data_IF_368368450399
#
_entry.id   IF_368368450399
#
_cell.length_a   1.000
_cell.length_b   1.000
_cell.length_c   1.000
_cell.angle_alpha   90.00
_cell.angle_beta   90.00
_cell.angle_gamma   90.00
#
_symmetry.space_group_name_H-M   'P 1'
#
loop_
_entity.id
_entity.type
_entity.pdbx_description
1 polymer ?
#
# COMPACT_ATOMS: atom_id res chain seq x y z
N UNK A 1 -32.60 -29.84 -31.65
CA UNK A 1 -31.98 -30.46 -30.60
C UNK A 1 -30.97 -29.55 -31.12
N UNK A 2 -29.74 -30.03 -31.98
CA UNK A 2 -28.45 -29.56 -32.87
C UNK A 2 -28.42 -27.91 -33.17
N UNK A 3 -29.38 -27.32 -33.16
CA UNK A 3 -29.55 -25.65 -33.51
C UNK A 3 -29.49 -25.15 -32.04
N UNK A 4 -30.44 -25.24 -31.53
CA UNK A 4 -30.07 -25.29 -29.98
C UNK A 4 -29.11 -25.38 -28.98
N UNK A 5 -28.12 -26.10 -29.23
CA UNK A 5 -26.42 -26.86 -28.46
C UNK A 5 -25.83 -25.92 -29.62
N UNK A 6 -25.88 -25.29 -30.51
CA UNK A 6 -24.88 -24.28 -31.55
C UNK A 6 -25.04 -22.83 -30.96
N UNK A 7 -26.33 -22.61 -30.55
CA UNK A 7 -26.87 -20.88 -29.96
C UNK A 7 -26.11 -20.97 -29.01
N UNK A 8 -25.98 -21.93 -27.68
CA UNK A 8 -25.81 -22.28 -26.47
C UNK A 8 -24.08 -22.30 -26.37
N UNK A 9 -23.74 -22.48 -27.55
CA UNK A 9 -22.05 -22.45 -27.68
C UNK A 9 -21.47 -21.47 -27.64
N UNK A 10 -22.47 -20.87 -28.84
CA UNK A 10 -21.94 -19.37 -29.38
C UNK A 10 -22.43 -18.65 -28.10
N UNK A 11 -23.29 -18.27 -26.95
CA UNK A 11 -23.55 -17.74 -25.92
C UNK A 11 -22.23 -17.38 -24.99
N UNK A 12 -21.94 -19.01 -24.45
CA UNK A 12 -20.74 -19.81 -23.99
C UNK A 12 -19.24 -18.69 -24.33
N UNK A 13 -19.04 -18.43 -25.37
CA UNK A 13 -17.50 -17.79 -26.23
C UNK A 13 -17.68 -16.36 -25.85
N UNK A 14 -18.63 -15.57 -25.69
CA UNK A 14 -18.91 -14.24 -25.79
C UNK A 14 -18.52 -13.47 -24.43
N UNK A 15 -18.07 -14.15 -23.32
CA UNK A 15 -17.45 -13.75 -22.29
C UNK A 15 -15.74 -14.64 -22.28
N UNK A 16 -14.78 -13.82 -23.33
CA UNK A 16 -13.63 -13.37 -22.76
C UNK A 16 -13.13 -12.22 -21.95
N UNK A 17 -12.79 -12.67 -20.98
CA UNK A 17 -12.23 -11.28 -19.97
C UNK A 17 -10.98 -10.66 -20.94
N UNK A 18 -10.87 -10.38 -22.26
CA UNK A 18 -10.07 -9.47 -22.83
C UNK A 18 -9.97 -8.09 -22.26
N UNK A 19 -10.63 -7.61 -21.24
CA UNK A 19 -10.19 -6.51 -20.31
C UNK A 19 -9.02 -6.81 -20.61
N UNK A 20 -8.40 -5.41 -21.56
CA UNK A 20 -7.05 -5.04 -21.27
C UNK A 20 -6.73 -4.66 -20.06
N UNK A 21 -6.72 -4.59 -18.98
CA UNK A 21 -6.23 -3.96 -17.52
C UNK A 21 -5.26 -2.42 -18.31
N UNK A 22 -6.28 -1.26 -18.31
CA UNK A 22 -5.06 -0.67 -19.15
C UNK A 22 -4.03 -0.42 -17.81
N UNK A 23 -3.27 -0.44 -18.14
CA UNK A 23 -1.54 -0.75 -17.43
C UNK A 23 -1.75 1.18 -16.74
N UNK A 24 -2.10 1.21 -15.88
CA UNK A 24 -1.84 2.51 -14.98
C UNK A 24 -0.51 2.93 -15.20
N UNK A 25 -0.42 4.04 -16.31
CA UNK A 25 1.01 5.09 -16.34
C UNK A 25 1.85 4.31 -15.44
N UNK A 26 3.28 3.60 -15.90
CA UNK A 26 4.29 3.98 -14.81
C UNK A 26 5.02 5.61 -14.62
N UNK A 27 4.61 6.15 -13.39
CA UNK A 27 5.65 7.04 -12.92
C UNK A 27 6.57 6.68 -12.72
N UNK A 28 7.11 6.06 -12.16
CA UNK A 28 8.61 5.90 -11.78
C UNK A 28 8.92 3.88 -11.56
N UNK A 29 9.66 3.66 -10.91
CA UNK A 29 10.48 2.16 -10.52
C UNK A 29 11.43 2.58 -9.65
N UNK A 30 11.04 1.55 -8.62
CA UNK A 30 12.02 1.63 -7.49
C UNK A 30 12.54 0.34 -7.46
N UNK A 31 13.95 -0.38 -7.22
CA UNK A 31 14.58 -1.39 -6.90
C UNK A 31 14.79 -1.72 -5.33
N UNK A 32 14.26 -2.52 -4.67
CA UNK A 32 14.74 -2.68 -3.10
C UNK A 32 15.98 -3.04 -3.29
N UNK A 33 16.24 -3.40 -2.03
CA UNK A 33 17.54 -4.62 -1.44
C UNK A 33 17.24 -5.77 -1.68
N UNK A 34 16.88 -6.19 -2.27
CA UNK A 34 16.40 -7.72 -2.28
C UNK A 34 16.87 -7.62 -3.82
N UNK A 35 16.47 -6.81 -4.44
CA UNK A 35 16.06 -6.68 -6.16
C UNK A 35 15.07 -6.52 -6.60
N UNK A 36 13.96 -6.23 -5.88
CA UNK A 36 12.60 -6.17 -6.41
C UNK A 36 12.50 -5.31 -6.68
N UNK A 37 11.92 -5.57 -7.98
CA UNK A 37 11.30 -4.35 -8.85
C UNK A 37 9.77 -3.78 -8.78
N UNK A 38 9.86 -2.50 -8.12
CA UNK A 38 8.26 -2.18 -8.01
C UNK A 38 7.49 -1.00 -8.65
N UNK A 39 6.98 -0.86 -9.62
CA UNK A 39 6.61 -0.02 -10.64
C UNK A 39 5.22 0.91 -9.53
N UNK A 40 5.54 2.51 -9.60
CA UNK A 40 4.64 3.37 -9.03
C UNK A 40 3.61 4.02 -9.74
N UNK A 41 2.77 4.14 -10.05
CA UNK A 41 1.88 5.01 -10.82
C UNK A 41 1.69 6.78 -10.21
N UNK A 42 1.71 6.82 -9.35
CA UNK A 42 1.96 8.52 -8.13
C UNK A 42 2.40 7.60 -7.02
N UNK A 43 3.30 9.01 -6.45
CA UNK A 43 3.62 8.78 -4.86
C UNK A 43 2.83 8.22 -4.32
N UNK A 44 2.91 7.54 -3.54
CA UNK A 44 2.14 7.12 -2.15
C UNK A 44 1.68 8.31 -1.48
N UNK A 45 0.28 7.33 -0.89
CA UNK A 45 -0.32 8.90 -0.01
C UNK A 45 -0.93 8.01 1.08
N UNK A 46 -0.58 6.32 1.46
CA UNK A 46 -1.29 5.80 2.53
C UNK A 46 -0.29 5.13 2.85
N UNK A 47 0.61 5.43 3.77
CA UNK A 47 1.90 4.43 3.59
C UNK A 47 2.38 4.34 4.79
N UNK A 48 2.53 2.96 5.49
CA UNK A 48 2.88 2.22 6.61
C UNK A 48 4.58 1.86 6.86
N UNK A 49 5.07 2.30 8.05
CA UNK A 49 6.41 1.34 7.70
C UNK A 49 6.46 0.40 8.96
N UNK A 50 7.04 -0.22 9.14
CA UNK A 50 7.15 -1.01 10.37
C UNK A 50 8.43 -0.76 11.27
N UNK A 51 8.94 0.27 11.60
CA UNK A 51 9.91 0.27 12.35
C UNK A 51 9.65 2.32 12.68
N UNK A 52 10.10 2.38 14.00
CA UNK A 52 10.23 3.67 14.81
C UNK A 52 11.22 4.89 14.20
N UNK A 53 12.65 4.12 13.61
CA UNK A 53 13.63 4.56 12.91
C UNK A 53 12.96 4.86 11.44
N UNK A 54 12.35 4.08 10.52
CA UNK A 54 11.62 3.90 9.91
C UNK A 54 10.61 4.92 9.66
N UNK A 55 9.79 4.95 10.41
CA UNK A 55 8.65 6.09 10.54
C UNK A 55 8.81 7.78 10.84
N UNK A 56 10.31 7.98 11.48
CA UNK A 56 11.00 9.37 11.54
C UNK A 56 11.83 9.71 10.12
N UNK A 57 12.22 8.66 9.68
CA UNK A 57 12.98 9.41 8.37
C UNK A 57 11.76 9.64 6.92
N UNK A 58 10.31 8.72 7.64
CA UNK A 58 9.24 9.36 6.40
C UNK A 58 8.70 10.26 6.76
N UNK A 59 8.61 10.68 7.88
CA UNK A 59 8.01 11.94 8.69
C UNK A 59 9.15 12.78 7.94
N UNK A 60 10.37 12.78 7.95
CA UNK A 60 11.21 13.60 7.24
C UNK A 60 11.08 14.25 5.78
N UNK A 61 10.24 12.95 5.08
CA UNK A 61 10.31 13.34 3.86
C UNK A 61 9.27 13.39 3.04
N UNK A 62 8.04 12.81 4.10
CA UNK A 62 6.30 13.41 3.49
C UNK A 62 5.38 13.86 4.61
N UNK A 63 4.91 14.34 4.04
CA UNK A 63 3.34 15.17 4.99
C UNK A 63 2.78 13.98 6.08
N UNK A 64 2.63 14.29 7.81
CA UNK A 64 2.14 13.44 8.26
C UNK A 64 0.88 12.83 7.96
N UNK A 65 -0.03 13.25 6.86
CA UNK A 65 -1.22 12.89 6.43
C UNK A 65 -1.21 11.98 5.67
N UNK A 66 0.34 11.49 5.09
CA UNK A 66 -0.01 10.37 4.40
C UNK A 66 0.38 9.00 4.54
N UNK A 67 1.04 9.25 6.01
CA UNK A 67 0.81 8.18 6.96
C UNK A 67 -0.18 7.28 7.67
N UNK A 68 -0.48 6.32 7.13
CA UNK A 68 -1.77 5.52 7.63
C UNK A 68 -1.91 5.26 8.86
N UNK A 69 -0.57 4.90 9.44
CA UNK A 69 -0.29 4.24 11.09
C UNK A 69 1.63 4.77 11.37
N UNK A 70 1.75 5.09 12.35
CA UNK A 70 3.12 4.91 12.60
C UNK A 70 3.37 4.38 14.60
N UNK A 71 4.61 3.67 14.56
CA UNK A 71 4.78 3.33 15.93
C UNK A 71 4.26 4.09 17.09
N UNK A 72 3.74 3.32 17.91
CA UNK A 72 3.47 3.92 19.06
C UNK A 72 4.75 4.25 20.08
N UNK A 73 5.84 3.90 19.74
CA UNK A 73 6.79 4.58 20.67
C UNK A 73 6.91 6.22 19.98
N UNK A 74 6.40 6.88 19.12
CA UNK A 74 6.38 7.85 18.92
C UNK A 74 6.10 8.69 19.40
N UNK A 75 4.83 8.66 20.36
CA UNK A 75 3.55 9.50 20.94
C UNK A 75 4.21 9.55 23.00
N UNK A 76 5.84 9.01 22.96
CA UNK A 76 6.81 9.18 24.14
C UNK A 76 7.58 10.09 24.36
N UNK A 77 7.82 10.71 24.82
CA UNK A 77 8.89 12.56 24.88
C UNK A 77 9.87 11.44 25.49
N UNK A 78 10.22 10.56 26.07
CA UNK A 78 11.45 9.74 26.38
C UNK A 78 12.01 9.24 25.23
N UNK A 79 11.34 8.83 24.13
CA UNK A 79 12.05 7.91 23.17
C UNK A 79 11.48 8.90 22.01
N UNK A 80 10.89 9.61 21.68
CA UNK A 80 10.80 10.66 20.24
C UNK A 80 10.89 12.30 20.57
N UNK A 81 11.21 12.47 19.56
CA UNK A 81 11.57 14.35 19.67
C UNK A 81 10.03 14.51 18.73
N UNK A 82 9.27 13.91 17.97
CA UNK A 82 8.23 14.39 17.47
C UNK A 82 6.77 14.33 17.65
N UNK A 83 6.49 13.96 19.05
CA UNK A 83 5.74 13.39 19.93
C UNK A 83 4.29 14.42 19.20
N UNK A 84 4.57 15.92 18.92
CA UNK A 84 3.44 16.80 18.60
C UNK A 84 3.27 16.34 17.15
N UNK A 85 3.83 16.05 16.21
CA UNK A 85 3.81 15.76 14.82
C UNK A 85 3.16 14.68 14.39
N UNK A 86 3.24 13.33 15.28
CA UNK A 86 2.34 12.36 14.91
C UNK A 86 1.20 12.55 16.10
N UNK A 87 0.58 13.27 16.39
CA UNK A 87 -0.97 13.89 17.10
C UNK A 87 -1.84 13.22 15.51
N UNK A 88 -1.55 14.16 14.57
CA UNK A 88 -2.62 13.84 13.39
C UNK A 88 -2.70 12.75 12.92
N UNK A 89 -1.41 12.00 13.12
CA UNK A 89 -1.35 10.45 12.25
C UNK A 89 -2.68 9.43 13.05
N UNK A 90 -3.28 8.92 12.77
CA UNK A 90 -5.02 8.19 13.18
C UNK A 90 -4.33 6.74 14.41
N UNK A 91 -3.56 6.40 13.82
CA UNK A 91 -3.41 4.53 13.52
C UNK A 91 -1.76 4.67 14.62
N UNK A 92 -1.90 3.77 15.35
CA UNK A 92 -0.63 3.42 16.17
C UNK A 92 -0.39 1.81 15.69
N UNK A 93 1.18 1.21 15.59
CA UNK A 93 1.48 -0.06 15.44
C UNK A 93 2.41 -0.28 15.98
N UNK A 94 3.27 -1.52 16.56
CA UNK A 94 4.20 -2.20 17.53
C UNK A 94 4.78 -2.84 16.32
N UNK A 95 4.72 -4.41 16.46
CA UNK A 95 4.59 -5.56 15.54
C UNK A 95 2.94 -5.53 15.17
N UNK A 96 2.71 -5.42 14.23
CA UNK A 96 1.31 -5.74 13.39
C UNK A 96 1.37 -6.91 12.87
N UNK A 97 0.46 -7.69 13.15
CA UNK A 97 -0.14 -9.03 12.08
C UNK A 97 -0.28 -8.10 10.48
N UNK A 98 -0.17 -9.38 9.24
CA UNK A 98 -0.72 -9.22 8.20
C UNK A 98 -1.84 -8.04 8.57
N UNK A 99 -3.31 -9.21 8.95
CA UNK A 99 -4.21 -8.55 8.77
C UNK A 99 -4.31 -7.27 9.14
N UNK A 100 -3.81 -6.74 10.33
CA UNK A 100 -4.01 -5.58 10.91
C UNK A 100 -2.96 -4.67 9.89
N UNK A 101 -2.03 -4.77 8.76
CA UNK A 101 -1.67 -3.55 8.36
C UNK A 101 -2.31 -3.79 6.78
N UNK A 102 -3.06 -5.34 6.17
CA UNK A 102 -4.21 -5.18 5.35
C UNK A 102 -5.52 -4.00 5.45
N UNK A 103 -6.05 -4.30 6.87
CA UNK A 103 -7.05 -3.65 6.89
C UNK A 103 -6.82 -2.16 7.62
N UNK A 104 -5.45 -1.30 7.42
CA UNK A 104 -5.17 -0.08 6.93
C UNK A 104 -5.81 0.44 5.69
N UNK A 105 -5.51 -0.59 4.86
CA UNK A 105 -5.22 -0.77 3.31
C UNK A 105 -4.29 0.36 2.59
N UNK A 106 -3.04 -0.02 3.24
CA UNK A 106 -1.55 1.23 2.63
C UNK A 106 -1.30 0.86 1.15
N UNK A 107 -0.71 1.71 0.32
CA UNK A 107 -0.37 2.07 -0.90
C UNK A 107 0.98 2.05 -1.17
N UNK A 108 1.78 2.01 0.06
CA UNK A 108 3.12 1.51 0.21
C UNK A 108 3.48 0.86 1.27
N UNK A 109 4.48 0.09 1.65
CA UNK A 109 4.68 -0.44 3.33
C UNK A 109 6.14 -0.41 3.00
N UNK A 110 6.75 -0.31 4.28
CA UNK A 110 8.13 -0.15 3.98
C UNK A 110 8.86 -0.65 5.10
N UNK A 111 9.51 -2.05 4.81
CA UNK A 111 10.06 -2.84 5.74
C UNK A 111 11.47 -2.47 6.30
N UNK A 112 12.05 -2.66 7.56
CA UNK A 112 13.50 -2.22 7.65
C UNK A 112 14.59 -3.93 7.10
#
# INVERSE_FOLDING_TARGET
>A
MALLLCVLSLLLAACSPSGTRSSEPVAYQVTDIEGTVTAFSAPPKRIVTLSMSTDEVMLGLVEPERMAAVNGLLDDPVSSNVTELVKVIPHRIGNPTLEEIMALQPDLVVVP
#
